data_IF_823167132570
#
_entry.id   IF_823167132570
#
_cell.length_a   1.000
_cell.length_b   1.000
_cell.length_c   1.000
_cell.angle_alpha   90.00
_cell.angle_beta   90.00
_cell.angle_gamma   90.00
#
_symmetry.space_group_name_H-M   'P 1'
#
loop_
_entity.id
_entity.type
_entity.pdbx_description
1 polymer ?
#
# COMPACT_ATOMS: atom_id res chain seq x y z
N UNK A 1 -51.55 22.47 19.48
CA UNK A 1 -50.79 22.28 17.97
C UNK A 1 -50.00 23.84 18.35
N UNK A 2 -48.69 23.65 18.21
CA UNK A 2 -47.64 23.42 17.06
C UNK A 2 -46.73 22.23 17.30
N UNK A 3 -46.76 21.31 17.57
CA UNK A 3 -45.28 20.69 17.86
C UNK A 3 -44.83 19.64 16.47
N UNK A 4 -44.78 20.56 15.40
CA UNK A 4 -44.56 20.19 13.74
C UNK A 4 -43.56 20.49 13.63
N UNK A 5 -42.43 21.22 14.59
CA UNK A 5 -40.99 21.43 13.84
C UNK A 5 -40.07 20.47 14.62
N UNK A 6 -40.38 19.34 15.34
CA UNK A 6 -39.20 18.90 16.14
C UNK A 6 -38.95 17.24 14.72
N UNK A 7 -40.26 17.22 13.55
CA UNK A 7 -40.05 16.08 12.80
C UNK A 7 -38.99 16.43 12.08
N UNK A 8 -38.01 17.14 11.79
CA UNK A 8 -36.98 17.53 10.73
C UNK A 8 -35.71 16.70 11.16
N UNK A 9 -35.35 16.01 12.21
CA UNK A 9 -34.12 14.89 12.77
C UNK A 9 -34.56 13.45 12.46
N UNK A 10 -35.87 13.15 12.85
CA UNK A 10 -36.07 11.67 12.48
C UNK A 10 -36.80 11.07 11.60
N UNK A 11 -36.66 11.57 10.57
CA UNK A 11 -37.39 10.70 8.93
C UNK A 11 -37.28 9.37 9.01
N UNK A 12 -38.10 8.33 9.68
CA UNK A 12 -38.47 7.35 9.34
C UNK A 12 -39.33 6.75 8.24
N UNK A 13 -38.85 7.09 7.31
CA UNK A 13 -39.87 6.68 5.90
C UNK A 13 -39.77 5.06 5.82
N UNK A 14 -40.74 4.78 5.17
CA UNK A 14 -40.40 2.94 4.78
C UNK A 14 -39.50 3.22 3.53
N UNK A 15 -39.43 3.81 2.91
CA UNK A 15 -38.43 4.18 1.80
C UNK A 15 -36.45 4.31 2.50
N UNK A 16 -36.64 5.36 3.57
CA UNK A 16 -35.31 5.46 4.24
C UNK A 16 -35.11 3.89 5.26
N UNK A 17 -35.71 3.35 5.73
CA UNK A 17 -35.31 1.80 6.03
C UNK A 17 -35.31 1.06 5.54
N UNK A 18 -35.45 1.08 4.01
CA UNK A 18 -35.43 0.29 2.77
C UNK A 18 -34.22 0.58 2.44
N UNK A 19 -33.69 2.05 2.26
CA UNK A 19 -32.65 2.48 1.36
C UNK A 19 -31.57 2.56 2.36
N UNK A 20 -31.32 1.81 4.11
CA UNK A 20 -30.51 1.87 4.73
C UNK A 20 -29.47 3.05 5.70
N UNK A 21 -30.32 4.66 5.47
CA UNK A 21 -29.85 5.33 6.10
C UNK A 21 -30.63 5.78 7.55
N UNK A 22 -29.65 5.36 8.74
CA UNK A 22 -30.37 5.82 9.72
C UNK A 22 -28.67 7.09 10.59
N UNK A 23 -29.62 8.30 10.04
CA UNK A 23 -28.42 9.70 10.79
C UNK A 23 -28.92 9.72 12.30
N UNK A 24 -28.03 9.53 13.33
CA UNK A 24 -28.08 10.32 13.89
C UNK A 24 -26.87 11.33 14.52
N UNK A 25 -27.39 12.56 13.30
CA UNK A 25 -27.22 13.43 13.13
C UNK A 25 -26.75 14.88 14.33
N UNK A 26 -25.53 14.59 14.75
CA UNK A 26 -25.03 15.93 16.12
C UNK A 26 -25.15 17.07 15.20
N UNK A 27 -26.29 17.47 15.22
CA UNK A 27 -26.59 19.20 15.16
C UNK A 27 -25.40 19.54 15.79
N UNK A 28 -24.50 21.55 15.94
CA UNK A 28 -23.89 21.63 16.82
C UNK A 28 -24.01 22.35 18.20
N UNK A 29 -25.17 21.85 18.59
CA UNK A 29 -26.16 22.37 19.72
C UNK A 29 -26.02 20.91 20.41
N UNK A 30 -25.36 20.90 21.90
CA UNK A 30 -26.41 20.15 22.56
C UNK A 30 -27.51 19.59 22.93
N UNK A 31 -28.14 18.53 22.73
CA UNK A 31 -29.45 18.08 22.73
C UNK A 31 -29.58 16.78 23.74
N UNK A 32 -29.95 17.10 24.97
CA UNK A 32 -29.71 16.05 25.81
C UNK A 32 -31.38 15.54 25.22
N UNK A 33 -30.71 14.27 24.70
CA UNK A 33 -31.45 13.07 24.81
C UNK A 33 -31.54 12.42 26.11
N UNK A 34 -32.78 12.28 26.77
CA UNK A 34 -32.91 11.10 27.16
C UNK A 34 -32.53 9.80 27.21
N UNK A 35 -31.71 8.91 27.83
CA UNK A 35 -30.89 7.35 27.49
C UNK A 35 -32.46 6.79 26.49
N UNK A 36 -33.67 6.89 27.37
CA UNK A 36 -34.95 6.21 27.36
C UNK A 36 -35.46 6.23 25.87
N UNK A 37 -35.42 7.48 25.48
CA UNK A 37 -35.34 8.07 23.98
C UNK A 37 -34.90 7.41 22.72
N UNK A 38 -33.51 7.83 23.09
CA UNK A 38 -32.72 7.16 22.45
C UNK A 38 -33.03 5.26 22.11
N UNK A 39 -33.10 4.35 23.70
CA UNK A 39 -33.41 3.11 23.34
C UNK A 39 -34.95 3.07 22.41
N UNK A 40 -36.04 3.89 22.77
CA UNK A 40 -37.16 3.49 22.15
C UNK A 40 -37.55 3.67 20.71
N UNK A 41 -36.17 4.77 20.06
CA UNK A 41 -36.25 4.52 18.78
C UNK A 41 -34.86 3.29 18.30
N UNK A 42 -34.14 3.01 18.33
CA UNK A 42 -33.35 1.74 18.05
C UNK A 42 -34.14 0.90 17.94
N UNK A 43 -35.40 0.33 19.28
CA UNK A 43 -36.29 -0.90 18.91
C UNK A 43 -36.39 -0.75 18.22
N UNK A 44 -37.49 0.59 18.19
CA UNK A 44 -38.50 0.86 16.82
C UNK A 44 -38.09 0.42 15.67
N UNK A 45 -36.54 0.88 15.39
CA UNK A 45 -35.83 0.62 13.87
C UNK A 45 -35.47 -1.32 13.54
N UNK A 46 -35.10 -1.63 14.69
CA UNK A 46 -34.86 -2.77 14.69
C UNK A 46 -35.93 -3.68 14.64
N UNK A 47 -36.86 -3.60 15.04
CA UNK A 47 -37.97 -4.05 14.68
C UNK A 47 -38.71 -4.13 13.92
N UNK A 48 -38.96 -2.81 12.69
CA UNK A 48 -39.09 -2.48 11.34
C UNK A 48 -38.67 -2.90 10.34
N UNK A 49 -37.11 -2.77 11.08
CA UNK A 49 -35.91 -3.41 10.19
C UNK A 49 -36.30 -5.00 10.04
N UNK A 50 -35.52 -5.46 10.78
CA UNK A 50 -36.45 -6.75 11.02
C UNK A 50 -37.25 -7.42 10.19
N UNK A 51 -39.08 -6.99 10.65
CA UNK A 51 -40.21 -7.06 9.90
C UNK A 51 -39.74 -6.98 8.08
N UNK A 52 -38.90 -6.09 8.04
CA UNK A 52 -39.55 -5.64 6.60
C UNK A 52 -38.35 -6.80 5.72
N UNK A 53 -37.11 -6.98 6.42
CA UNK A 53 -35.97 -7.22 5.35
C UNK A 53 -35.76 -8.98 5.54
N UNK A 54 -36.56 -9.97 6.87
CA UNK A 54 -36.57 -10.21 7.75
C UNK A 54 -37.74 -11.10 8.36
N UNK A 55 -38.65 -11.32 7.46
CA UNK A 55 -40.20 -11.42 7.84
C UNK A 55 -40.37 -13.05 8.16
N UNK A 56 -39.27 -14.20 8.09
CA UNK A 56 -39.41 -15.24 9.01
C UNK A 56 -38.81 -15.41 10.40
N UNK A 57 -37.84 -14.16 10.52
CA UNK A 57 -38.18 -13.87 12.09
C UNK A 57 -38.53 -13.09 12.82
N UNK A 58 -39.43 -12.52 12.74
CA UNK A 58 -40.74 -11.70 13.44
C UNK A 58 -40.83 -12.39 14.44
N UNK A 59 -40.61 -12.22 15.66
CA UNK A 59 -41.32 -12.52 17.21
C UNK A 59 -41.71 -11.61 17.96
N UNK A 60 -42.99 -11.66 18.28
CA UNK A 60 -43.31 -10.26 18.77
C UNK A 60 -42.97 -10.22 20.39
N UNK A 61 -42.46 -9.93 20.77
CA UNK A 61 -42.40 -9.16 22.64
C UNK A 61 -42.05 -7.60 22.83
N UNK A 62 -42.60 -6.68 23.31
CA UNK A 62 -42.68 -5.53 23.50
C UNK A 62 -42.19 -4.82 25.00
N UNK A 63 -41.81 -5.78 25.40
CA UNK A 63 -41.47 -5.21 27.21
C UNK A 63 -39.79 -5.37 27.79
N UNK A 64 -39.46 -6.57 27.58
CA UNK A 64 -38.65 -7.19 28.44
C UNK A 64 -37.59 -6.95 27.71
N UNK A 65 -37.13 -6.79 26.26
CA UNK A 65 -35.82 -6.20 25.41
C UNK A 65 -35.64 -4.48 25.58
N UNK A 66 -36.20 -3.77 26.06
CA UNK A 66 -35.86 -2.43 26.33
C UNK A 66 -34.77 -2.54 27.71
N UNK A 67 -34.61 -3.20 28.00
CA UNK A 67 -33.12 -3.42 29.19
C UNK A 67 -32.39 -3.90 28.91
N UNK A 68 -32.05 -4.94 28.00
CA UNK A 68 -31.06 -5.50 27.54
C UNK A 68 -30.55 -4.90 26.07
N UNK A 69 -31.54 -3.73 25.54
CA UNK A 69 -30.74 -2.92 24.76
C UNK A 69 -30.20 -1.73 25.40
N UNK A 70 -30.40 -1.00 26.43
CA UNK A 70 -30.45 -0.02 27.14
C UNK A 70 -28.38 -0.80 27.45
N UNK A 71 -28.41 -1.75 28.24
CA UNK A 71 -27.30 -2.19 28.87
C UNK A 71 -26.56 -2.38 27.70
N UNK A 72 -26.92 -3.01 26.15
CA UNK A 72 -25.84 -3.33 25.35
C UNK A 72 -25.26 -1.69 24.51
N UNK A 73 -26.57 -0.96 24.66
CA UNK A 73 -25.66 0.54 23.98
C UNK A 73 -24.93 1.02 24.99
N UNK A 74 -24.79 0.72 26.03
CA UNK A 74 -23.81 1.67 26.94
C UNK A 74 -23.00 1.04 27.81
N UNK A 75 -22.88 -0.46 28.01
CA UNK A 75 -21.62 -0.93 28.06
C UNK A 75 -21.14 -1.66 27.15
N UNK A 76 -21.13 -1.65 25.98
CA UNK A 76 -20.79 -2.22 24.72
C UNK A 76 -19.35 -0.83 24.52
N UNK A 77 -19.37 0.23 25.21
CA UNK A 77 -18.53 1.41 25.39
C UNK A 77 -16.99 0.28 26.00
N UNK A 78 -17.12 -0.65 26.17
CA UNK A 78 -16.05 -1.39 26.85
C UNK A 78 -15.47 -2.74 25.64
N UNK A 79 -16.41 -2.51 25.14
CA UNK A 79 -16.00 -3.60 23.60
C UNK A 79 -15.45 -2.62 22.64
N UNK A 80 -15.61 -1.43 22.52
CA UNK A 80 -14.34 -0.09 21.79
C UNK A 80 -13.21 -0.18 22.22
N UNK A 81 -12.79 -1.21 22.82
CA UNK A 81 -11.08 -1.55 22.59
C UNK A 81 -10.55 -1.50 21.64
N UNK A 82 -11.28 -2.00 20.61
CA UNK A 82 -10.61 -3.02 18.68
C UNK A 82 -11.35 -2.00 17.80
N UNK A 83 -12.35 -1.33 18.13
CA UNK A 83 -13.06 -0.81 16.48
C UNK A 83 -13.25 0.50 17.34
N UNK A 84 -12.61 1.84 16.46
CA UNK A 84 -12.66 3.03 16.75
C UNK A 84 -14.21 3.41 16.89
N UNK A 85 -15.17 2.92 15.94
CA UNK A 85 -16.99 3.53 15.71
C UNK A 85 -17.67 3.15 16.73
N UNK A 86 -18.63 4.05 17.31
CA UNK A 86 -20.05 3.57 17.44
C UNK A 86 -20.83 2.41 16.46
N UNK A 87 -21.20 1.32 17.77
CA UNK A 87 -22.01 0.04 16.83
C UNK A 87 -23.40 -0.34 17.87
N UNK A 88 -24.07 -0.99 17.18
CA UNK A 88 -25.43 -1.29 17.95
C UNK A 88 -25.69 -2.66 17.58
N UNK A 89 -26.74 -3.55 17.41
CA UNK A 89 -26.93 -4.31 17.44
C UNK A 89 -28.95 -4.66 17.58
N UNK A 90 -29.33 -5.67 16.35
CA UNK A 90 -30.81 -5.91 16.30
C UNK A 90 -31.04 -6.90 16.25
N UNK A 91 -31.82 -7.88 17.14
CA UNK A 91 -32.03 -9.13 17.68
C UNK A 91 -32.98 -8.99 17.64
N UNK A 92 -34.20 -10.54 16.84
CA UNK A 92 -35.05 -10.75 16.24
C UNK A 92 -35.59 -11.25 17.46
N UNK A 93 -34.90 -11.89 18.64
CA UNK A 93 -36.03 -12.90 19.33
C UNK A 93 -34.60 -13.27 20.71
N UNK A 94 -34.99 -12.82 21.78
CA UNK A 94 -34.33 -13.41 22.93
C UNK A 94 -34.64 -14.89 23.57
N UNK A 95 -35.66 -15.39 22.95
CA UNK A 95 -35.72 -17.28 23.02
C UNK A 95 -34.39 -17.85 22.82
N UNK A 96 -33.74 -18.60 23.25
CA UNK A 96 -32.69 -19.04 23.29
C UNK A 96 -33.51 -21.10 21.94
N UNK A 97 -34.57 -20.71 22.70
CA UNK A 97 -35.59 -22.42 21.46
C UNK A 97 -36.09 -21.75 20.25
N UNK A 98 -35.78 -20.82 19.61
CA UNK A 98 -36.19 -20.03 18.39
C UNK A 98 -35.14 -19.79 17.57
N UNK A 99 -35.30 -19.99 16.42
CA UNK A 99 -34.72 -19.52 15.48
C UNK A 99 -34.29 -17.75 15.32
N UNK A 100 -33.01 -17.35 15.40
CA UNK A 100 -32.97 -15.82 15.66
C UNK A 100 -31.91 -15.33 14.74
N UNK A 101 -32.54 -13.41 14.45
CA UNK A 101 -30.94 -12.86 13.61
C UNK A 101 -30.95 -11.81 14.45
N UNK A 102 -29.29 -12.03 14.40
CA UNK A 102 -28.76 -10.38 15.36
C UNK A 102 -27.80 -9.95 13.93
N UNK A 103 -28.17 -8.55 14.18
CA UNK A 103 -28.02 -7.72 13.14
C UNK A 103 -26.80 -6.53 13.92
N UNK A 104 -25.87 -6.41 13.10
CA UNK A 104 -24.83 -4.91 13.33
C UNK A 104 -24.73 -3.99 12.56
N UNK A 105 -24.87 -2.58 13.16
CA UNK A 105 -24.77 -1.85 12.67
C UNK A 105 -23.68 -1.05 12.98
N UNK A 106 -23.19 -0.13 12.66
CA UNK A 106 -21.84 0.62 12.36
C UNK A 106 -21.91 2.05 11.91
N UNK A 107 -21.40 2.93 12.89
CA UNK A 107 -21.45 4.51 12.04
C UNK A 107 -20.57 4.46 10.95
N UNK A 108 -21.04 5.34 9.88
CA UNK A 108 -19.81 5.66 8.95
C UNK A 108 -20.63 7.12 8.92
N UNK A 109 -19.38 8.37 8.89
CA UNK A 109 -19.03 9.41 8.63
C UNK A 109 -20.22 10.14 7.85
N UNK A 110 -20.46 9.78 6.90
CA UNK A 110 -21.38 10.53 5.65
C UNK A 110 -22.69 9.79 5.81
N UNK A 111 -22.97 8.75 6.18
CA UNK A 111 -24.47 8.32 5.41
C UNK A 111 -24.82 7.44 6.91
N UNK A 112 -24.45 7.44 8.02
CA UNK A 112 -25.17 7.22 9.41
C UNK A 112 -24.65 5.54 9.97
N UNK A 113 -25.50 4.96 10.43
CA UNK A 113 -25.30 3.54 11.11
C UNK A 113 -25.38 2.54 9.74
N UNK A 114 -24.67 1.76 9.01
CA UNK A 114 -24.82 0.93 8.58
C UNK A 114 -24.83 -0.28 8.83
N UNK A 115 -25.82 -1.33 8.13
CA UNK A 115 -25.64 -3.13 8.64
C UNK A 115 -24.22 -3.54 7.89
N UNK A 116 -23.58 -3.76 8.52
CA UNK A 116 -22.29 -4.57 8.62
C UNK A 116 -22.46 -6.52 8.52
N UNK A 117 -23.40 -6.64 9.42
CA UNK A 117 -22.74 -8.29 9.82
C UNK A 117 -24.35 -8.83 10.16
N UNK A 118 -24.38 -9.55 9.72
CA UNK A 118 -25.53 -10.63 10.37
C UNK A 118 -25.57 -11.80 10.63
N UNK A 119 -26.20 -11.98 11.53
CA UNK A 119 -25.84 -13.52 12.66
C UNK A 119 -27.14 -14.71 12.63
N UNK A 120 -27.28 -15.59 11.97
CA UNK A 120 -28.63 -16.59 12.45
C UNK A 120 -28.27 -17.63 13.21
N UNK A 121 -28.90 -17.60 14.09
CA UNK A 121 -28.91 -19.10 14.58
C UNK A 121 -30.06 -20.00 14.40
N UNK A 122 -30.33 -21.21 14.77
CA UNK A 122 -31.54 -21.76 15.31
C UNK A 122 -31.16 -22.54 16.21
N UNK A 123 -32.08 -22.57 17.17
CA UNK A 123 -32.52 -22.58 18.72
C UNK A 123 -30.95 -22.93 19.17
N UNK A 124 -30.49 -21.67 19.35
CA UNK A 124 -29.25 -20.99 19.58
C UNK A 124 -28.01 -21.88 19.43
N UNK A 125 -27.51 -22.42 18.37
CA UNK A 125 -27.00 -23.11 17.62
C UNK A 125 -26.62 -21.95 16.50
N UNK A 126 -24.84 -21.80 16.21
CA UNK A 126 -24.86 -20.73 15.20
C UNK A 126 -25.21 -21.32 13.98
N UNK A 127 -25.99 -20.77 12.96
CA UNK A 127 -25.86 -21.06 11.19
C UNK A 127 -25.16 -20.19 10.24
N UNK A 128 -25.13 -19.23 10.63
CA UNK A 128 -24.01 -18.44 9.78
C UNK A 128 -24.23 -16.94 9.91
N UNK A 129 -22.82 -16.42 9.23
CA UNK A 129 -22.22 -14.90 9.55
C UNK A 129 -22.41 -14.63 8.06
N UNK A 130 -22.82 -13.26 7.64
CA UNK A 130 -22.73 -12.78 7.06
C UNK A 130 -22.13 -11.16 7.32
N UNK A 131 -21.29 -10.97 6.50
CA UNK A 131 -20.08 -9.57 6.89
C UNK A 131 -20.22 -8.87 5.34
N UNK A 132 -20.15 -7.63 5.57
CA UNK A 132 -20.18 -6.63 3.94
C UNK A 132 -18.87 -5.96 4.80
N UNK A 133 -17.93 -6.35 3.78
CA UNK A 133 -16.81 -5.48 4.32
C UNK A 133 -16.63 -4.16 3.30
N UNK A 134 -17.41 -3.91 2.69
CA UNK A 134 -17.27 -2.78 1.37
C UNK A 134 -19.00 -2.14 2.01
N UNK A 135 -19.86 -1.94 2.57
CA UNK A 135 -20.71 -1.50 2.56
C UNK A 135 -21.48 -0.85 1.46
N UNK A 136 -21.70 -2.41 0.86
CA UNK A 136 -22.85 -2.22 -0.75
C UNK A 136 -24.19 -2.62 0.25
N UNK A 137 -24.24 -3.16 1.47
CA UNK A 137 -25.76 -3.05 2.41
C UNK A 137 -26.15 -4.50 1.78
N UNK A 138 -25.11 -5.41 1.18
CA UNK A 138 -25.70 -7.16 1.22
C UNK A 138 -24.34 -7.47 1.83
N UNK A 139 -23.99 -9.00 2.15
CA UNK A 139 -23.36 -9.78 2.46
C UNK A 139 -22.61 -9.92 1.65
N UNK A 140 -21.45 -9.00 1.35
CA UNK A 140 -20.20 -9.60 0.47
C UNK A 140 -19.56 -11.19 0.77
N UNK A 141 -19.42 -11.37 2.31
CA UNK A 141 -18.65 -12.97 2.52
C UNK A 141 -20.32 -13.23 3.72
N UNK A 142 -20.51 -14.96 3.09
CA UNK A 142 -20.95 -15.25 3.58
C UNK A 142 -20.67 -16.67 4.48
N UNK A 143 -20.38 -16.78 5.72
CA UNK A 143 -19.93 -18.28 6.25
C UNK A 143 -21.13 -19.10 7.03
N UNK A 144 -21.14 -20.10 6.67
CA UNK A 144 -22.19 -21.23 7.25
C UNK A 144 -21.29 -22.21 8.21
N UNK A 145 -22.41 -22.58 9.22
CA UNK A 145 -21.67 -23.47 10.27
C UNK A 145 -22.22 -24.44 10.61
N UNK A 146 -21.61 -25.77 10.41
CA UNK A 146 -22.22 -27.24 10.97
C UNK A 146 -23.19 -26.87 12.31
N UNK A 147 -24.28 -27.38 12.11
CA UNK A 147 -25.13 -27.57 13.44
C UNK A 147 -25.12 -28.26 14.43
N UNK A 148 -24.19 -29.54 14.32
CA UNK A 148 -23.88 -30.22 15.55
C UNK A 148 -23.07 -30.24 15.73
N UNK A 149 -21.81 -29.25 15.52
CA UNK A 149 -20.34 -29.39 15.82
C UNK A 149 -20.07 -27.46 15.86
N UNK A 150 -19.73 -27.69 16.83
CA UNK A 150 -19.52 -26.10 17.94
C UNK A 150 -18.16 -24.84 17.04
N UNK A 151 -18.17 -24.26 16.26
CA UNK A 151 -17.35 -23.25 15.54
C UNK A 151 -17.05 -24.30 14.42
N UNK A 152 -17.85 -25.30 13.62
CA UNK A 152 -17.17 -25.42 12.93
C UNK A 152 -17.92 -25.44 11.41
N UNK A 153 -16.83 -24.37 10.31
CA UNK A 153 -17.53 -24.01 9.56
C UNK A 153 -17.77 -25.00 8.28
N UNK A 154 -18.79 -25.43 7.65
CA UNK A 154 -19.13 -26.01 6.40
C UNK A 154 -19.03 -25.27 5.04
N UNK A 155 -19.32 -24.33 5.16
CA UNK A 155 -18.86 -23.46 3.63
C UNK A 155 -18.74 -21.75 4.19
N UNK A 156 -17.55 -21.05 2.88
CA UNK A 156 -17.79 -20.05 2.90
C UNK A 156 -18.15 -19.52 1.47
N UNK A 157 -18.83 -17.76 1.20
CA UNK A 157 -18.80 -17.68 0.12
C UNK A 157 -18.61 -16.28 0.04
N UNK A 158 -17.73 -15.97 -1.21
CA UNK A 158 -17.14 -14.03 -0.88
C UNK A 158 -17.39 -13.50 -2.52
N UNK A 159 -17.88 -12.97 -2.55
CA UNK A 159 -18.12 -11.79 -3.70
C UNK A 159 -16.88 -10.72 -3.53
N UNK A 160 -15.53 -10.68 -4.33
CA UNK A 160 -14.90 -10.11 -4.40
C UNK A 160 -14.71 -8.63 -5.24
N UNK A 161 -15.88 -8.68 -6.21
CA UNK A 161 -15.87 -8.03 -7.32
C UNK A 161 -17.36 -6.74 -6.90
N UNK A 162 -17.95 -7.62 -5.75
CA UNK A 162 -19.04 -6.40 -5.48
C UNK A 162 -20.77 -6.30 -6.02
N UNK A 163 -20.40 -7.09 -7.33
CA UNK A 163 -21.29 -7.62 -8.23
C UNK A 163 -22.84 -8.00 -7.80
N UNK A 164 -22.72 -8.12 -6.50
CA UNK A 164 -23.98 -9.37 -5.87
C UNK A 164 -23.89 -10.86 -6.08
N UNK A 165 -22.85 -11.10 -6.90
CA UNK A 165 -22.82 -12.80 -7.02
C UNK A 165 -21.62 -13.22 -6.58
N UNK A 166 -21.05 -14.20 -5.46
CA UNK A 166 -20.18 -14.86 -5.33
C UNK A 166 -19.36 -15.15 -6.41
N UNK A 167 -18.12 -14.78 -6.18
CA UNK A 167 -17.33 -15.54 -7.45
C UNK A 167 -16.34 -16.08 -6.61
N UNK A 168 -16.48 -16.63 -5.53
CA UNK A 168 -15.46 -17.16 -4.91
C UNK A 168 -16.35 -18.71 -3.84
N UNK A 169 -15.70 -19.91 -3.66
CA UNK A 169 -16.56 -20.29 -2.66
C UNK A 169 -15.32 -21.17 -1.78
N UNK A 170 -15.47 -21.71 -0.95
CA UNK A 170 -14.71 -22.55 0.34
C UNK A 170 -15.49 -23.58 0.53
N UNK A 171 -15.07 -24.92 0.65
CA UNK A 171 -15.66 -26.05 1.29
C UNK A 171 -14.97 -27.08 2.44
N UNK A 172 -15.27 -27.04 3.43
CA UNK A 172 -15.12 -27.71 4.47
C UNK A 172 -15.17 -29.18 4.42
N UNK A 173 -14.72 -29.75 5.25
CA UNK A 173 -15.26 -31.21 5.53
C UNK A 173 -14.49 -31.39 7.09
N UNK A 174 -14.81 -31.73 8.14
CA UNK A 174 -14.89 -32.16 9.52
C UNK A 174 -13.99 -30.50 9.94
N UNK A 175 -14.82 -29.22 9.58
CA UNK A 175 -14.14 -28.75 10.11
C UNK A 175 -12.77 -27.66 9.66
N UNK A 176 -11.95 -28.42 8.40
CA UNK A 176 -11.01 -28.07 7.79
C UNK A 176 -11.01 -28.04 6.22
N UNK A 177 -10.70 -27.10 5.78
CA UNK A 177 -10.75 -26.64 4.40
C UNK A 177 -10.41 -27.43 3.36
N UNK A 178 -11.47 -28.24 2.09
CA UNK A 178 -11.22 -29.34 1.37
C UNK A 178 -10.52 -28.94 0.20
N UNK A 179 -11.11 -27.62 -0.06
CA UNK A 179 -11.14 -26.97 -1.68
C UNK A 179 -11.45 -25.57 -1.67
N UNK A 180 -11.14 -25.24 -2.28
CA UNK A 180 -11.64 -23.60 -3.29
C UNK A 180 -11.68 -23.31 -3.97
N UNK A 181 -12.92 -22.77 -5.02
CA UNK A 181 -13.22 -22.53 -5.91
C UNK A 181 -13.11 -21.11 -6.62
N UNK A 182 -12.95 -20.51 -7.59
CA UNK A 182 -12.64 -18.99 -8.22
C UNK A 182 -13.10 -18.92 -9.70
N UNK A 183 -14.28 -17.91 -9.94
CA UNK A 183 -14.64 -17.55 -11.02
C UNK A 183 -14.68 -15.85 -11.44
N UNK A 184 -13.78 -15.69 -11.50
CA UNK A 184 -13.34 -14.14 -10.97
C UNK A 184 -13.69 -13.26 -12.73
N UNK A 185 -13.88 -13.77 -13.50
CA UNK A 185 -14.74 -13.53 -14.62
C UNK A 185 -16.02 -13.38 -15.13
N UNK A 186 -16.64 -13.97 -14.20
CA UNK A 186 -18.22 -14.32 -13.95
C UNK A 186 -18.83 -14.79 -15.09
N UNK A 187 -18.06 -15.91 -15.53
CA UNK A 187 -18.08 -16.54 -17.10
C UNK A 187 -19.46 -17.80 -16.60
N UNK A 188 -19.33 -18.52 -15.39
CA UNK A 188 -19.87 -19.32 -14.80
C UNK A 188 -18.96 -20.45 -14.96
N UNK A 189 -17.82 -20.22 -15.60
CA UNK A 189 -16.91 -21.25 -15.55
C UNK A 189 -15.87 -20.97 -14.52
N UNK A 190 -15.39 -21.79 -13.51
CA UNK A 190 -14.33 -21.71 -12.71
C UNK A 190 -12.95 -22.01 -13.23
N UNK A 191 -12.21 -20.90 -13.19
CA UNK A 191 -11.11 -20.17 -13.67
C UNK A 191 -9.99 -21.08 -12.58
N UNK A 192 -10.47 -21.41 -11.38
CA UNK A 192 -9.20 -22.36 -10.37
C UNK A 192 -10.07 -23.08 -8.91
N UNK A 193 -9.36 -24.21 -9.18
CA UNK A 193 -10.28 -25.20 -8.20
C UNK A 193 -8.30 -25.79 -7.36
N UNK A 194 -8.72 -25.39 -5.70
CA UNK A 194 -7.57 -26.29 -5.41
C UNK A 194 -8.62 -26.98 -4.44
N UNK A 195 -7.59 -28.57 -3.99
CA UNK A 195 -7.80 -29.39 -3.12
C UNK A 195 -6.84 -29.21 -2.02
N UNK A 196 -7.35 -29.34 -1.01
CA UNK A 196 -6.54 -29.19 0.30
C UNK A 196 -6.52 -30.70 1.22
N UNK A 197 -5.36 -30.93 1.95
CA UNK A 197 -5.38 -32.29 2.61
C UNK A 197 -5.85 -32.01 3.99
N UNK A 198 -5.69 -33.02 4.87
CA UNK A 198 -6.42 -32.74 6.35
C UNK A 198 -5.49 -32.01 7.25
N UNK A 199 -4.61 -31.88 6.41
CA UNK A 199 -3.58 -30.71 7.27
C UNK A 199 -3.59 -29.13 7.03
N UNK A 200 -4.57 -28.79 6.18
CA UNK A 200 -4.93 -27.68 5.17
C UNK A 200 -3.74 -27.02 4.01
N UNK A 201 -2.74 -28.03 3.56
CA UNK A 201 -1.52 -28.05 2.47
C UNK A 201 -2.57 -28.47 1.53
N UNK A 202 -2.42 -27.04 0.56
CA UNK A 202 -2.35 -27.45 -0.74
C UNK A 202 -1.81 -28.72 -1.47
N UNK A 203 -3.09 -29.56 -2.14
CA UNK A 203 -2.66 -30.39 -2.62
C UNK A 203 -2.29 -30.46 -4.34
N UNK A 204 -3.26 -29.72 -4.78
CA UNK A 204 -3.70 -29.60 -6.39
C UNK A 204 -4.04 -28.18 -6.32
N UNK A 205 -3.31 -27.45 -7.48
CA UNK A 205 -4.53 -26.61 -7.95
C UNK A 205 -4.30 -27.00 -9.55
N UNK A 206 -5.36 -26.69 -9.85
CA UNK A 206 -5.73 -26.57 -11.49
C UNK A 206 -6.55 -25.03 -11.74
N UNK A 207 -6.82 -25.11 -13.09
CA UNK A 207 -6.99 -23.57 -13.15
C UNK A 207 -5.66 -22.71 -14.45
N UNK A 208 -6.12 -21.87 -14.60
CA UNK A 208 -5.70 -20.84 -16.04
C UNK A 208 -4.51 -20.28 -15.21
N UNK A 209 -3.31 -20.91 -15.67
CA UNK A 209 -2.09 -20.24 -15.04
C UNK A 209 -1.61 -21.05 -14.24
N UNK A 210 -2.22 -21.97 -13.62
CA UNK A 210 -1.65 -22.46 -12.31
C UNK A 210 -0.42 -23.54 -12.46
N UNK A 211 -0.39 -23.96 -13.78
CA UNK A 211 1.06 -24.90 -14.21
C UNK A 211 2.38 -24.01 -14.50
N UNK A 212 2.06 -22.81 -15.35
CA UNK A 212 3.09 -21.82 -15.06
C UNK A 212 3.75 -20.95 -13.93
N UNK A 213 2.10 -20.53 -13.16
CA UNK A 213 2.73 -20.19 -11.99
C UNK A 213 3.47 -21.15 -10.99
N UNK A 214 3.61 -22.80 -10.90
CA UNK A 214 4.25 -23.33 -10.08
C UNK A 214 5.42 -23.35 -10.65
N UNK A 215 5.35 -23.38 -12.19
CA UNK A 215 7.42 -23.81 -12.55
C UNK A 215 7.90 -22.47 -11.95
N UNK A 216 7.02 -21.47 -12.46
CA UNK A 216 7.99 -19.63 -12.11
C UNK A 216 8.40 -19.58 -10.83
N UNK A 217 7.68 -20.22 -9.85
CA UNK A 217 8.08 -20.50 -8.43
C UNK A 217 9.12 -21.12 -8.32
N UNK A 218 9.14 -22.54 -8.74
CA UNK A 218 10.20 -23.26 -8.50
C UNK A 218 11.44 -23.09 -9.27
N UNK A 219 11.48 -22.23 -9.93
CA UNK A 219 12.61 -21.81 -10.92
C UNK A 219 12.68 -20.34 -10.25
N UNK A 220 12.15 -19.88 -9.14
CA UNK A 220 12.22 -19.20 -8.34
C UNK A 220 13.23 -19.26 -7.19
N UNK A 221 12.60 -20.60 -6.82
CA UNK A 221 13.28 -20.94 -5.77
C UNK A 221 14.61 -21.45 -5.57
N UNK A 222 14.83 -21.82 -7.25
CA UNK A 222 16.43 -21.92 -7.78
C UNK A 222 16.76 -21.44 -8.17
N UNK A 223 16.70 -19.88 -7.61
CA UNK A 223 17.55 -18.76 -8.55
C UNK A 223 17.29 -18.34 -9.88
N UNK A 224 16.84 -19.28 -10.44
CA UNK A 224 16.97 -19.09 -11.92
C UNK A 224 15.85 -18.70 -12.72
N UNK A 225 16.17 -17.07 -12.59
CA UNK A 225 15.78 -15.94 -12.98
C UNK A 225 14.98 -15.86 -14.29
N UNK A 226 15.72 -16.28 -14.90
CA UNK A 226 15.92 -16.53 -16.64
C UNK A 226 14.74 -17.57 -17.07
N UNK A 227 14.15 -18.52 -16.46
CA UNK A 227 13.75 -19.55 -16.34
C UNK A 227 12.18 -19.43 -16.09
N UNK A 228 12.39 -18.62 -14.73
CA UNK A 228 11.17 -17.82 -14.06
C UNK A 228 10.49 -16.44 -14.79
N UNK A 229 11.30 -15.78 -15.19
CA UNK A 229 10.68 -14.73 -16.16
C UNK A 229 9.58 -15.21 -17.41
N UNK A 230 10.72 -16.36 -17.90
CA UNK A 230 9.61 -17.14 -19.15
C UNK A 230 8.07 -17.73 -18.44
N UNK A 231 8.48 -18.50 -17.31
CA UNK A 231 7.39 -19.24 -16.98
C UNK A 231 6.07 -17.92 -16.58
N UNK A 232 6.47 -16.64 -15.99
CA UNK A 232 5.86 -15.71 -15.17
C UNK A 232 4.98 -15.14 -16.98
N UNK A 233 5.80 -14.91 -17.80
CA UNK A 233 5.34 -14.28 -19.17
C UNK A 233 4.23 -14.98 -19.51
N UNK A 234 4.76 -16.68 -19.67
CA UNK A 234 3.55 -17.18 -20.00
C UNK A 234 2.30 -17.35 -19.18
N UNK A 235 2.31 -17.02 -18.13
CA UNK A 235 1.21 -17.04 -17.01
C UNK A 235 1.19 -15.80 -17.35
N UNK A 236 1.08 -14.62 -17.44
CA UNK A 236 0.51 -13.29 -18.27
C UNK A 236 -0.33 -13.74 -19.16
N UNK A 237 0.36 -14.44 -20.74
CA UNK A 237 -0.26 -14.92 -21.64
C UNK A 237 -1.69 -15.33 -20.96
N UNK A 238 -1.63 -17.10 -20.72
CA UNK A 238 -2.84 -17.43 -19.92
C UNK A 238 -4.13 -16.70 -19.28
N UNK A 239 -3.48 -15.86 -18.48
CA UNK A 239 -4.27 -14.82 -17.86
C UNK A 239 -4.83 -13.61 -18.87
N UNK A 240 -3.95 -13.12 -19.90
CA UNK A 240 -4.57 -12.18 -20.79
C UNK A 240 -5.52 -12.93 -21.46
N UNK A 241 -5.46 -14.21 -22.65
CA UNK A 241 -6.31 -15.11 -22.38
C UNK A 241 -7.78 -15.14 -22.15
N UNK A 242 -7.56 -15.13 -20.82
CA UNK A 242 -9.18 -15.15 -20.26
C UNK A 242 -9.53 -14.02 -20.02
N UNK A 243 -9.03 -13.34 -19.32
CA UNK A 243 -9.49 -12.17 -18.52
C UNK A 243 -9.39 -10.73 -19.61
N UNK A 244 -9.92 -9.98 -19.68
CA UNK A 244 -10.11 -8.81 -20.41
C UNK A 244 -8.60 -8.20 -19.83
N UNK A 245 -7.45 -6.68 -20.62
CA UNK A 245 -6.50 -6.49 -20.31
C UNK A 245 -6.18 -6.14 -18.70
N UNK A 246 -7.00 -5.78 -17.72
CA UNK A 246 -6.89 -4.80 -16.66
C UNK A 246 -7.46 -5.78 -15.61
N UNK A 247 -7.18 -7.10 -15.33
CA UNK A 247 -7.13 -7.88 -14.48
C UNK A 247 -5.98 -7.73 -13.42
N UNK A 248 -6.44 -8.13 -11.56
CA UNK A 248 -5.70 -8.28 -11.11
C UNK A 248 -4.47 -9.41 -11.47
N UNK A 249 -4.99 -9.90 -11.43
CA UNK A 249 -4.12 -11.54 -11.77
C UNK A 249 -2.53 -11.38 -12.10
N UNK A 250 -2.79 -10.25 -13.31
CA UNK A 250 -1.14 -9.45 -14.13
C UNK A 250 -0.27 -9.07 -13.14
N UNK A 251 -0.66 -8.69 -12.22
CA UNK A 251 -0.22 -7.64 -11.39
C UNK A 251 1.29 -7.98 -10.29
N UNK A 252 0.78 -9.18 -10.20
CA UNK A 252 2.03 -9.91 -9.11
C UNK A 252 3.30 -10.55 -9.99
N UNK A 253 2.83 -11.35 -11.32
CA UNK A 253 3.74 -11.51 -12.83
C UNK A 253 4.66 -10.39 -13.26
N UNK A 254 4.11 -9.54 -13.56
CA UNK A 254 4.51 -8.23 -14.14
C UNK A 254 5.60 -8.18 -13.21
N UNK A 255 5.42 -7.68 -12.00
CA UNK A 255 6.44 -6.90 -10.72
C UNK A 255 7.12 -7.77 -10.69
N UNK A 256 7.20 -9.27 -10.37
CA UNK A 256 8.05 -10.07 -10.46
C UNK A 256 9.50 -10.29 -11.69
N UNK A 257 8.75 -10.03 -12.52
CA UNK A 257 9.62 -10.13 -14.03
C UNK A 257 10.38 -8.55 -13.64
N UNK A 258 9.69 -7.22 -13.60
CA UNK A 258 10.86 -6.14 -13.07
C UNK A 258 11.76 -6.70 -11.94
N UNK A 259 11.52 -7.03 -11.03
CA UNK A 259 12.07 -7.43 -9.79
C UNK A 259 13.56 -8.28 -10.27
N UNK A 260 12.81 -9.69 -11.06
CA UNK A 260 14.27 -10.45 -11.57
C UNK A 260 14.65 -9.93 -12.71
N UNK A 261 14.44 -8.80 -13.73
CA UNK A 261 15.13 -8.24 -14.79
C UNK A 261 16.20 -6.87 -13.60
N UNK A 262 15.68 -6.29 -12.89
CA UNK A 262 16.76 -5.60 -11.92
C UNK A 262 18.16 -6.72 -11.09
N UNK A 263 18.05 -7.78 -10.89
CA UNK A 263 18.63 -8.80 -10.53
C UNK A 263 19.53 -9.13 -11.64
N UNK A 264 18.90 -9.23 -12.74
CA UNK A 264 19.56 -10.05 -13.81
C UNK A 264 20.61 -8.70 -15.03
N UNK A 265 20.37 -7.56 -14.18
CA UNK A 265 20.59 -6.08 -14.93
C UNK A 265 20.42 -6.07 -16.12
N UNK A 266 19.34 -6.72 -16.78
CA UNK A 266 18.87 -6.55 -18.03
C UNK A 266 17.20 -5.90 -18.22
N UNK A 267 17.58 -4.75 -18.51
CA UNK A 267 16.51 -4.26 -18.75
C UNK A 267 15.48 -3.73 -20.21
N UNK A 268 15.76 -4.82 -21.03
CA UNK A 268 15.21 -4.57 -22.58
C UNK A 268 13.52 -4.69 -22.74
N UNK A 269 12.59 -5.08 -21.70
CA UNK A 269 11.62 -4.82 -21.80
C UNK A 269 10.80 -4.65 -20.18
N UNK A 270 11.79 -3.72 -19.32
CA UNK A 270 11.50 -2.98 -18.54
C UNK A 270 10.31 -2.18 -18.58
N UNK A 271 10.39 -1.02 -19.79
CA UNK A 271 8.91 -0.34 -19.86
C UNK A 271 7.96 -0.56 -19.87
N UNK A 272 8.07 -1.93 -20.71
CA UNK A 272 6.42 -3.09 -21.24
C UNK A 272 5.98 -3.20 -20.01
N UNK A 273 6.47 -3.96 -19.03
CA UNK A 273 6.08 -4.60 -17.88
C UNK A 273 5.81 -3.29 -16.78
N UNK A 274 6.48 -2.70 -16.81
CA UNK A 274 6.37 -1.46 -15.83
C UNK A 274 4.93 -0.78 -16.39
N UNK A 275 4.56 -0.35 -17.60
CA UNK A 275 3.80 0.16 -17.99
C UNK A 275 2.53 -0.47 -17.89
N UNK A 276 2.36 -2.09 -18.53
CA UNK A 276 1.50 -2.89 -17.63
C UNK A 276 0.43 -2.38 -16.21
N UNK A 277 1.77 -2.78 -15.15
CA UNK A 277 1.53 -1.90 -14.09
C UNK A 277 1.02 -0.67 -13.80
N UNK A 278 1.16 0.24 -14.74
CA UNK A 278 1.03 1.63 -14.68
C UNK A 278 -0.38 1.70 -15.34
N UNK A 279 -0.83 0.99 -16.27
CA UNK A 279 -1.88 1.28 -16.74
C UNK A 279 -3.13 0.46 -16.12
N UNK A 280 -3.10 -0.04 -15.31
CA UNK A 280 -3.70 -1.33 -14.47
C UNK A 280 -4.43 -0.90 -13.14
N UNK A 281 -5.81 -0.43 -12.63
CA UNK A 281 -6.05 0.43 -11.48
C UNK A 281 -5.86 -0.81 -10.42
N UNK A 282 -6.05 -2.11 -10.70
CA UNK A 282 -5.55 -3.00 -9.79
C UNK A 282 -4.35 -3.51 -9.14
N UNK A 283 -3.63 -2.76 -9.78
CA UNK A 283 -1.57 -2.74 -9.26
C UNK A 283 -1.27 -1.78 -8.63
N UNK A 284 -2.07 -0.70 -7.92
CA UNK A 284 -1.49 0.10 -7.30
C UNK A 284 -0.34 -0.36 -6.32
N UNK A 285 -0.36 -1.50 -5.56
CA UNK A 285 0.28 -2.63 -5.02
C UNK A 285 2.15 -2.13 -5.42
N UNK A 286 1.95 -3.36 -6.22
CA UNK A 286 2.66 -3.35 -7.10
C UNK A 286 3.80 -2.36 -7.87
N UNK A 287 3.09 -1.33 -8.12
CA UNK A 287 3.23 -0.27 -8.95
C UNK A 287 4.42 0.24 -7.84
N UNK A 288 3.50 0.35 -6.91
CA UNK A 288 4.42 1.43 -5.55
C UNK A 288 5.61 0.56 -5.29
N UNK A 289 6.01 -0.80 -5.42
CA UNK A 289 7.06 -1.72 -4.64
C UNK A 289 7.86 -1.23 -5.88
N UNK A 290 7.62 -1.26 -7.09
CA UNK A 290 8.42 -1.16 -8.23
C UNK A 290 9.08 0.01 -8.67
N UNK A 291 8.37 1.35 -8.34
CA UNK A 291 8.84 2.49 -8.45
C UNK A 291 10.02 2.70 -7.75
N UNK A 292 10.53 2.42 -6.68
CA UNK A 292 11.77 2.21 -6.20
C UNK A 292 13.38 1.93 -7.30
N UNK A 293 12.79 0.85 -7.74
CA UNK A 293 13.91 -0.08 -8.19
C UNK A 293 13.61 0.85 -9.71
N UNK A 294 12.88 0.62 -10.53
CA UNK A 294 12.68 1.17 -11.65
C UNK A 294 13.24 2.89 -11.80
N UNK A 295 12.66 3.48 -10.71
CA UNK A 295 13.83 4.91 -10.47
C UNK A 295 15.07 4.74 -10.05
N UNK A 296 15.73 4.21 -9.85
CA UNK A 296 16.97 3.63 -9.65
C UNK A 296 17.31 3.14 -10.93
N UNK A 297 17.16 2.07 -12.01
CA UNK A 297 17.52 1.71 -13.29
C UNK A 297 17.07 2.59 -13.91
N UNK A 298 16.06 3.44 -14.15
CA UNK A 298 16.12 4.99 -14.86
C UNK A 298 17.82 6.21 -14.70
N UNK A 299 17.80 6.34 -13.43
CA UNK A 299 18.61 7.49 -12.93
C UNK A 299 20.29 6.29 -13.14
N UNK A 300 20.66 5.45 -12.62
CA UNK A 300 21.75 4.76 -12.59
C UNK A 300 21.92 4.10 -14.01
N UNK A 301 21.37 3.06 -14.34
CA UNK A 301 21.53 2.39 -15.89
C UNK A 301 21.28 2.91 -16.96
N UNK A 302 20.04 3.39 -17.24
CA UNK A 302 19.37 3.98 -18.52
C UNK A 302 19.87 5.20 -18.74
N UNK A 303 20.56 6.03 -17.95
CA UNK A 303 20.55 7.60 -17.27
C UNK A 303 19.53 8.55 -18.10
N UNK A 304 18.15 8.15 -17.85
CA UNK A 304 16.78 8.64 -17.44
C UNK A 304 16.59 9.57 -16.76
N UNK A 305 17.67 10.79 -16.74
CA UNK A 305 17.49 11.23 -15.52
C UNK A 305 16.21 12.05 -14.72
N UNK A 306 16.12 12.83 -15.20
CA UNK A 306 14.49 13.13 -14.88
C UNK A 306 13.33 12.09 -14.24
N UNK A 307 12.92 11.76 -15.94
CA UNK A 307 12.36 10.52 -15.25
C UNK A 307 12.26 9.78 -14.01
N UNK A 308 13.93 9.20 -13.48
CA UNK A 308 13.95 8.51 -12.57
C UNK A 308 14.09 9.17 -11.52
N UNK A 309 14.03 10.65 -11.39
CA UNK A 309 13.94 11.50 -10.36
C UNK A 309 12.10 11.76 -9.81
N UNK A 310 11.41 11.76 -11.05
CA UNK A 310 10.10 12.02 -11.09
C UNK A 310 9.36 10.49 -10.11
N UNK A 311 10.33 9.53 -10.86
CA UNK A 311 10.01 7.87 -10.21
C UNK A 311 10.08 7.94 -9.02
N UNK A 312 11.35 8.65 -8.25
CA UNK A 312 11.61 8.27 -6.86
C UNK A 312 11.03 9.27 -5.94
N UNK A 313 10.44 10.62 -6.28
CA UNK A 313 9.40 11.57 -5.58
C UNK A 313 8.59 10.53 -5.19
N UNK A 314 7.71 10.41 -6.46
CA UNK A 314 6.54 9.68 -5.64
C UNK A 314 6.48 8.38 -5.12
N UNK A 315 7.47 7.79 -5.64
CA UNK A 315 7.71 6.41 -4.33
C UNK A 315 8.11 6.78 -3.25
N UNK A 316 8.78 7.56 -2.96
CA UNK A 316 9.56 8.19 -1.41
C UNK A 316 8.05 9.58 -0.54
N UNK A 317 6.98 9.90 -1.74
CA UNK A 317 5.93 10.24 -1.08
C UNK A 317 5.27 8.55 -0.37
N UNK A 318 5.23 7.88 -1.04
CA UNK A 318 4.04 6.53 -0.67
C UNK A 318 4.74 6.01 0.22
N UNK A 319 6.15 5.86 0.29
CA UNK A 319 6.92 5.30 1.61
C UNK A 319 7.12 6.28 2.63
N UNK A 320 6.89 7.28 2.87
CA UNK A 320 6.81 8.33 3.80
C UNK A 320 5.35 8.04 4.27
N UNK A 321 3.88 8.24 3.45
CA UNK A 321 2.84 8.27 4.08
C UNK A 321 2.63 6.54 5.00
N UNK A 322 3.18 5.74 4.59
CA UNK A 322 3.36 4.65 4.81
C UNK A 322 4.08 3.92 6.13
N UNK A 323 5.18 4.75 6.05
CA UNK A 323 6.36 4.76 7.16
C UNK A 323 5.93 5.47 8.37
N UNK A 324 5.34 7.13 7.72
CA UNK A 324 5.87 7.91 8.85
C UNK A 324 7.16 8.43 8.70
N UNK A 325 8.54 8.41 8.03
CA UNK A 325 9.63 8.61 7.66
C UNK A 325 10.04 9.05 6.29
N UNK A 326 10.77 9.55 6.34
CA UNK A 326 11.48 9.37 4.30
C UNK A 326 12.34 8.03 4.75
N UNK A 327 12.51 7.63 3.28
CA UNK A 327 13.25 6.45 2.85
C UNK A 327 15.40 7.18 2.19
N UNK A 328 16.08 6.28 3.59
CA UNK A 328 17.06 6.52 3.25
C UNK A 328 17.70 6.10 1.57
N UNK A 329 17.38 5.22 1.04
CA UNK A 329 17.80 4.74 -0.20
C UNK A 329 17.32 5.64 -1.52
N UNK A 330 15.62 5.68 -0.86
CA UNK A 330 15.27 7.12 -2.32
C UNK A 330 16.00 8.13 -2.03
N UNK A 331 16.25 9.13 -0.45
CA UNK A 331 16.87 10.06 -0.75
C UNK A 331 18.42 9.89 -1.20
N UNK A 332 19.05 9.21 -0.98
CA UNK A 332 20.48 9.03 -1.95
C UNK A 332 20.39 9.05 -2.93
N UNK A 333 19.29 8.41 -3.70
CA UNK A 333 19.05 8.11 -4.82
C UNK A 333 18.92 9.61 -5.95
N UNK A 334 17.54 9.97 -5.05
CA UNK A 334 17.13 11.69 -5.21
C UNK A 334 18.34 12.72 -5.62
N UNK A 335 19.36 12.77 -4.61
CA UNK A 335 20.35 13.53 -4.36
C UNK A 335 20.95 13.48 -5.69
N UNK A 336 21.35 12.20 -6.22
CA UNK A 336 22.08 11.68 -6.89
C UNK A 336 21.99 12.45 -8.64
N UNK A 337 20.53 11.93 -8.65
CA UNK A 337 19.36 12.32 -9.28
C UNK A 337 19.58 13.95 -10.01
N UNK A 338 19.12 14.82 -8.85
CA UNK A 338 19.01 15.74 -8.50
C UNK A 338 20.51 16.78 -9.22
N UNK A 339 21.59 16.21 -8.40
CA UNK A 339 22.80 16.56 -8.64
C UNK A 339 23.24 16.81 -10.13
N UNK A 340 22.85 15.55 -10.97
CA UNK A 340 22.98 15.51 -12.08
C UNK A 340 22.24 16.79 -13.23
N UNK A 341 21.26 16.94 -12.48
CA UNK A 341 20.27 17.85 -13.15
C UNK A 341 20.93 18.77 -13.15
N UNK A 342 21.89 19.04 -11.82
CA UNK A 342 22.55 20.35 -11.32
C UNK A 342 21.05 21.34 -10.74
N UNK A 343 20.74 20.81 -10.04
CA UNK A 343 19.62 20.97 -9.12
C UNK A 343 19.96 21.12 -7.60
N UNK A 344 20.94 22.04 -7.63
CA UNK A 344 21.30 22.03 -5.90
C UNK A 344 20.68 21.83 -4.92
N UNK A 345 19.72 22.78 -4.27
CA UNK A 345 18.39 22.59 -3.86
C UNK A 345 18.17 21.75 -3.58
N UNK A 346 17.49 21.42 -4.55
CA UNK A 346 16.71 20.37 -4.26
C UNK A 346 16.94 18.80 -4.14
N UNK A 347 19.19 18.45 -4.23
CA UNK A 347 19.40 17.71 -4.07
C UNK A 347 19.70 18.16 -2.51
N UNK A 348 20.24 18.94 -1.94
CA UNK A 348 20.19 19.78 -0.17
C UNK A 348 19.41 19.26 0.41
N UNK A 349 18.01 19.88 -0.08
CA UNK A 349 16.40 19.34 0.58
C UNK A 349 16.43 17.47 0.65
N UNK A 350 17.07 16.81 -0.13
CA UNK A 350 16.53 15.81 -0.43
C UNK A 350 17.76 15.23 1.42
N UNK A 351 19.16 15.43 1.13
CA UNK A 351 20.23 14.66 2.10
C UNK A 351 19.57 15.29 3.43
N UNK A 352 19.25 16.55 3.30
CA UNK A 352 18.71 17.43 4.73
C UNK A 352 17.47 16.10 5.34
N UNK A 353 16.36 15.50 4.60
CA UNK A 353 15.18 14.31 5.10
C UNK A 353 16.29 13.44 5.89
N UNK A 354 17.12 13.00 5.46
CA UNK A 354 17.94 11.83 5.92
C UNK A 354 18.90 12.27 7.05
N UNK A 355 19.29 13.38 7.41
CA UNK A 355 20.03 13.72 8.02
C UNK A 355 20.00 13.24 9.46
N UNK A 356 21.26 13.31 10.46
CA UNK A 356 21.39 12.18 11.74
C UNK A 356 20.71 10.98 11.40
N UNK A 357 20.07 10.04 10.60
CA UNK A 357 20.35 9.00 10.53
C UNK A 357 21.27 8.05 10.53
N UNK A 358 20.97 6.93 10.95
CA UNK A 358 22.70 6.00 10.90
C UNK A 358 22.70 5.39 9.44
N UNK A 359 23.70 5.44 8.93
CA UNK A 359 24.49 4.87 8.16
C UNK A 359 25.77 3.63 8.10
N UNK A 360 25.36 3.15 7.19
CA UNK A 360 26.60 1.69 6.85
C UNK A 360 27.65 2.84 6.44
N UNK A 361 28.71 2.29 6.55
CA UNK A 361 30.17 2.87 5.88
C UNK A 361 29.69 3.15 4.03
N UNK A 362 29.37 2.62 3.69
CA UNK A 362 29.14 2.77 2.03
C UNK A 362 28.25 3.94 2.14
N UNK A 363 26.67 4.06 2.73
CA UNK A 363 26.05 5.05 2.76
C UNK A 363 26.72 6.25 3.61
N UNK A 364 27.39 6.39 4.06
CA UNK A 364 27.96 7.14 4.92
C UNK A 364 29.01 7.93 3.73
N UNK A 365 29.64 7.27 2.87
CA UNK A 365 30.25 7.75 2.06
C UNK A 365 29.66 8.83 1.07
N UNK A 366 28.90 8.23 0.61
CA UNK A 366 27.69 8.09 -0.60
C UNK A 366 27.11 9.88 -0.04
N UNK A 367 25.95 9.35 1.18
CA UNK A 367 26.03 10.95 1.57
C UNK A 367 26.62 11.96 1.61
N UNK A 368 27.84 11.99 2.27
CA UNK A 368 28.86 12.83 2.13
C UNK A 368 28.92 13.65 1.40
N UNK A 369 29.64 12.40 0.05
CA UNK A 369 29.59 12.76 -1.08
C UNK A 369 28.78 13.64 -1.95
N UNK A 370 27.41 13.32 -1.84
CA UNK A 370 26.78 13.95 -2.53
C UNK A 370 26.23 15.00 -1.54
N UNK A 371 26.36 15.38 -0.36
CA UNK A 371 26.38 16.47 0.44
C UNK A 371 27.21 17.45 0.24
N UNK A 372 28.42 17.25 0.13
CA UNK A 372 29.70 17.73 -0.39
C UNK A 372 29.43 18.54 -2.05
N UNK A 373 28.79 17.42 -2.42
CA UNK A 373 28.91 17.86 -4.17
C UNK A 373 27.80 19.00 -4.40
N UNK A 374 26.48 18.72 -3.76
CA UNK A 374 25.73 19.37 -3.80
C UNK A 374 26.04 21.02 -3.23
N UNK A 375 26.70 20.91 -1.97
CA UNK A 375 26.97 22.14 -1.76
C UNK A 375 27.99 23.08 -2.13
N UNK A 376 28.92 22.43 -3.00
CA UNK A 376 30.03 22.40 -4.11
C UNK A 376 29.31 23.59 -5.41
N UNK A 377 28.47 22.51 -5.80
CA UNK A 377 27.26 23.17 -6.70
C UNK A 377 26.86 24.33 -6.74
N UNK A 378 26.61 24.55 -5.17
CA UNK A 378 25.96 25.87 -5.10
C UNK A 378 26.58 26.64 -4.20
N UNK A 379 27.64 26.79 -4.62
CA UNK A 379 28.83 27.51 -4.47
C UNK A 379 29.14 28.26 -2.76
N UNK A 380 28.58 27.10 -2.03
CA UNK A 380 28.90 26.65 -0.63
C UNK A 380 30.12 26.41 -0.48
N UNK A 381 31.18 26.64 -0.36
CA UNK A 381 32.18 26.23 -0.61
C UNK A 381 33.05 25.93 1.08
N UNK A 382 32.77 26.60 1.49
CA UNK A 382 33.25 26.46 3.36
C UNK A 382 32.55 25.24 3.44
N UNK A 383 31.72 25.12 2.99
CA UNK A 383 30.27 23.88 4.15
C UNK A 383 30.69 22.74 2.97
N UNK A 384 31.32 22.62 2.24
CA UNK A 384 31.53 21.14 1.18
C UNK A 384 32.87 20.80 1.38
N UNK A 385 33.73 21.69 2.23
CA UNK A 385 35.04 21.15 2.42
C UNK A 385 35.46 19.54 3.37
N UNK A 386 34.23 19.99 4.87
CA UNK A 386 34.33 19.17 6.08
C UNK A 386 33.70 17.68 5.16
N UNK A 387 32.50 18.26 4.19
CA UNK A 387 31.79 16.90 3.74
C UNK A 387 32.64 15.94 3.01
N UNK A 388 33.49 16.55 1.94
CA UNK A 388 34.55 15.45 1.57
C UNK A 388 35.40 14.89 1.86
N UNK A 389 35.88 15.75 3.39
CA UNK A 389 37.08 15.07 4.36
C UNK A 389 36.34 14.02 4.91
N UNK A 390 35.13 13.73 5.40
CA UNK A 390 34.50 12.90 6.24
C UNK A 390 34.33 11.61 5.05
N UNK A 391 33.97 12.00 3.83
CA UNK A 391 33.87 11.03 2.96
C UNK A 391 34.60 10.57 2.22
N UNK A 392 36.18 10.90 2.17
CA UNK A 392 37.54 10.42 2.09
C UNK A 392 38.32 9.09 2.84
N UNK A 393 37.77 9.99 4.42
CA UNK A 393 37.70 9.10 5.39
C UNK A 393 36.94 7.97 5.55
N UNK A 394 35.70 7.89 4.94
CA UNK A 394 34.76 6.85 5.12
C UNK A 394 34.90 5.30 4.08
N UNK A 395 36.08 5.91 2.97
CA UNK A 395 35.98 5.04 1.85
C UNK A 395 37.32 4.01 2.26
N UNK A 396 37.51 3.31 1.65
CA UNK A 396 38.88 2.17 1.09
C UNK A 396 38.99 2.07 -0.37
N UNK A 397 38.32 2.17 -0.84
CA UNK A 397 38.00 2.09 -2.69
C UNK A 397 38.69 3.07 -3.24
N UNK A 398 39.80 2.47 -4.15
CA UNK A 398 40.63 3.77 -5.19
C UNK A 398 39.79 4.30 -6.08
N UNK A 399 38.34 3.79 -6.49
CA UNK A 399 37.66 4.84 -7.43
C UNK A 399 36.88 5.80 -6.52
N UNK A 400 36.22 5.36 -5.50
CA UNK A 400 35.40 6.28 -4.79
C UNK A 400 36.56 7.53 -4.15
N UNK A 401 37.72 7.03 -3.80
CA UNK A 401 38.78 7.92 -3.22
C UNK A 401 38.88 8.90 -4.36
N UNK A 402 39.41 8.57 -6.04
CA UNK A 402 40.03 9.18 -6.65
C UNK A 402 38.87 10.48 -7.05
N UNK A 403 37.51 10.15 -7.63
CA UNK A 403 36.30 10.93 -7.39
C UNK A 403 35.80 12.12 -6.08
N UNK A 404 36.23 11.84 -4.63
CA UNK A 404 36.72 12.60 -3.52
C UNK A 404 37.64 13.73 -4.03
N UNK A 405 38.71 13.14 -4.15
CA UNK A 405 40.37 13.62 -4.43
C UNK A 405 39.90 14.63 -5.65
N UNK A 406 39.28 14.67 -6.89
CA UNK A 406 39.17 15.07 -7.86
C UNK A 406 38.18 16.58 -6.99
N UNK A 407 36.87 15.86 -6.61
CA UNK A 407 36.19 17.30 -5.67
C UNK A 407 37.01 18.00 -5.01
N UNK A 408 37.52 17.41 -4.41
CA UNK A 408 38.75 18.73 -3.36
C UNK A 408 39.50 19.48 -4.40
N UNK A 409 40.23 19.23 -5.50
CA UNK A 409 40.73 19.69 -6.50
C UNK A 409 40.31 20.77 -7.03
N UNK A 410 39.23 21.00 -7.41
CA UNK A 410 37.76 21.45 -7.94
C UNK A 410 37.70 22.77 -6.87
N UNK A 411 37.46 22.17 -5.22
CA UNK A 411 36.78 23.03 -4.58
C UNK A 411 38.05 24.17 -3.92
N UNK A 412 39.71 23.83 -4.42
CA UNK A 412 40.36 24.62 -3.90
C UNK A 412 40.50 25.33 -5.49
N UNK A 413 40.59 24.95 -6.29
CA UNK A 413 40.36 25.89 -7.48
C UNK A 413 39.43 26.88 -7.42
N UNK A 414 38.20 26.66 -7.38
CA UNK A 414 37.16 27.83 -7.19
C UNK A 414 36.71 28.66 -6.03
N UNK A 415 36.83 28.13 -4.86
CA UNK A 415 36.89 29.07 -3.79
C UNK A 415 38.09 30.13 -3.53
N UNK A 416 36.98 30.82 -3.21
CA UNK A 416 37.29 31.73 -2.72
C UNK A 416 38.13 32.22 -1.58
N UNK A 417 37.62 31.66 -0.35
CA UNK A 417 37.83 31.57 0.73
C UNK A 417 39.78 30.24 1.12
N UNK A 418 39.22 29.22 0.04
CA UNK A 418 40.34 28.47 -0.27
C UNK A 418 41.07 28.42 -1.05
N UNK A 419 41.53 29.13 -1.91
CA UNK A 419 42.12 29.39 -3.11
C UNK A 419 43.81 28.89 -3.04
N UNK A 420 43.70 27.77 -3.61
CA UNK A 420 45.39 27.32 -3.59
C UNK A 420 45.35 26.21 -4.19
N UNK A 421 46.59 26.88 -5.34
CA UNK A 421 46.45 26.19 -7.09
C UNK A 421 47.11 25.28 -6.69
N UNK A 422 48.19 25.40 -6.36
CA UNK A 422 49.31 24.45 -6.03
C UNK A 422 48.80 22.87 -5.28
N UNK A 423 47.65 22.93 -4.38
CA UNK A 423 46.94 21.78 -3.39
C UNK A 423 45.97 21.48 -4.41
N UNK A 424 45.80 22.51 -5.20
CA UNK A 424 44.13 22.17 -6.35
C UNK A 424 44.84 20.83 -7.11
N UNK A 425 46.07 21.14 -8.00
CA UNK A 425 47.03 20.53 -8.13
C UNK A 425 47.66 19.18 -7.62
N UNK A 426 47.86 19.39 -6.98
CA UNK A 426 48.22 18.06 -5.85
C UNK A 426 46.87 16.97 -6.21
N UNK A 427 45.76 17.59 -5.60
CA UNK A 427 44.74 16.36 -5.59
C UNK A 427 44.15 16.16 -6.89
N UNK A 428 43.98 16.83 -7.95
CA UNK A 428 44.25 16.12 -9.34
C UNK A 428 45.42 15.36 -9.64
N UNK A 429 46.61 15.67 -9.65
CA UNK A 429 47.18 14.53 -9.41
C UNK A 429 47.05 12.93 -8.92
N UNK A 430 47.02 13.26 -7.61
CA UNK A 430 46.41 12.02 -6.91
C UNK A 430 45.10 11.11 -7.77
N UNK A 431 44.38 11.73 -7.90
CA UNK A 431 43.16 11.61 -8.58
C UNK A 431 43.81 11.01 -9.89
N UNK A 432 44.37 11.29 -10.84
CA UNK A 432 44.44 11.23 -11.83
C UNK A 432 45.84 9.32 -11.82
N UNK A 433 46.26 9.56 -10.18
CA UNK A 433 47.17 8.55 -10.05
C UNK A 433 46.29 7.19 -10.34
N UNK A 434 44.68 7.54 -9.24
CA UNK A 434 44.15 6.20 -8.95
C UNK A 434 42.83 5.67 -9.99
N UNK A 435 42.71 7.36 -10.53
CA UNK A 435 41.79 6.74 -12.07
C UNK A 435 42.16 7.80 -12.96
N UNK A 436 42.96 7.60 -13.96
CA UNK A 436 43.30 7.92 -15.08
C UNK A 436 42.00 8.57 -16.14
N UNK A 437 41.17 7.85 -15.77
CA UNK A 437 39.67 8.35 -16.85
C UNK A 437 39.33 9.71 -16.69
N UNK A 438 39.34 10.43 -14.90
CA UNK A 438 39.22 11.73 -14.45
C UNK A 438 40.06 12.96 -15.61
N UNK A 439 40.82 12.41 -16.39
CA UNK A 439 41.43 13.67 -17.01
C UNK A 439 41.07 14.47 -17.89
N UNK A 440 40.22 13.91 -18.46
CA UNK A 440 38.77 15.48 -19.85
C UNK A 440 38.06 15.83 -18.66
N UNK A 441 37.42 15.17 -17.37
CA UNK A 441 36.76 15.77 -16.48
C UNK A 441 37.68 17.55 -15.50
N UNK A 442 39.02 17.00 -15.05
CA UNK A 442 40.03 17.71 -14.47
C UNK A 442 40.24 19.08 -16.08
N UNK A 443 40.79 18.31 -16.70
CA UNK A 443 41.60 19.47 -17.71
C UNK A 443 40.04 20.63 -18.35
N UNK A 444 38.71 19.68 -18.26
CA UNK A 444 37.86 21.05 -18.01
C UNK A 444 37.28 21.83 -17.18
N UNK A 445 37.85 21.32 -16.34
CA UNK A 445 37.59 22.26 -14.84
C UNK A 445 38.52 23.20 -14.83
N UNK A 446 39.59 23.22 -15.02
CA UNK A 446 41.28 23.99 -15.44
C UNK A 446 40.35 25.28 -16.56
N UNK A 447 39.78 24.87 -17.24
CA UNK A 447 38.93 25.69 -18.57
C UNK A 447 38.58 26.91 -17.94
N UNK A 448 37.76 26.20 -17.29
CA UNK A 448 36.56 26.79 -16.88
C UNK A 448 36.99 28.02 -16.09
N UNK A 449 37.76 27.13 -15.09
CA UNK A 449 38.67 28.52 -14.13
C UNK A 449 39.37 29.34 -15.15
N UNK A 450 39.76 29.17 -15.90
CA UNK A 450 40.82 30.21 -16.80
C UNK A 450 39.87 31.31 -17.58
N UNK A 451 38.53 30.65 -17.97
CA UNK A 451 37.90 31.19 -18.50
C UNK A 451 37.23 32.46 -17.63
N UNK A 452 37.11 32.05 -16.54
CA UNK A 452 36.32 32.93 -15.49
C UNK A 452 37.39 34.17 -15.20
N UNK A 453 38.60 33.88 -15.25
CA UNK A 453 39.75 34.77 -14.66
C UNK A 453 39.27 35.77 -16.43
N UNK A 454 39.68 35.22 -17.35
CA UNK A 454 39.39 36.34 -18.28
C UNK A 454 38.21 37.40 -18.67
N UNK A 455 37.40 36.41 -18.14
CA UNK A 455 36.27 37.38 -17.94
C UNK A 455 36.47 38.14 -16.73
N UNK A 456 36.76 38.45 -15.47
CA UNK A 456 36.84 39.14 -14.81
C UNK A 456 38.12 40.74 -15.06
N UNK A 457 39.29 39.86 -15.58
CA UNK A 457 40.08 40.88 -15.74
C UNK A 457 39.92 41.87 -17.25
N UNK A 458 38.50 41.71 -17.59
CA UNK A 458 38.64 42.67 -18.93
C UNK A 458 37.47 44.02 -18.11
N UNK A 459 38.04 45.18 -18.41
CA UNK A 459 37.86 46.13 -17.71
C UNK A 459 36.64 46.85 -17.98
#
# INVERSE_FOLDING_TARGET
MPNEQIWKYFNLTEEKILNKKFGLFYSNQPIDFHQESIAYRLHSFCYYFIKLRFPNYVQVNHRNGMESLIWNHYYSQASTLRTQKPEFNCISSESLDTDRIQISFQLNADQGFEAYKWVTYSRNILISIGIDEFRTGNPTSITQYHPNKLNCILSKTQDTNFNGIPDVWYNYENCTLISHKEDFNENGNIERKCKYDQNGNIVLCEGIGEKNLLLAKQYEEQENWVESIRYYNRLIEDYMSEFKEKSRHICEPNYKILQFQYNLLNYTVLDEHYDALKSNPYCKKELKKSQIFIGIINLYSLGKLSLGVEQLEDANKSYKEERGWDSIEINLALSYGYLNLKQYPSCLSSLQKIAGRPFNQKGRFFYNYYFGSCKLGNKQFHEALPCFRIALESTKDSKEKSIVLYKLGVLYLFSPSHFDQVLSKKYFQSALKLNPELLPAIENSQKEHRDLQEFSNKP
#
